data_IF_439319003260
#
_entry.id   IF_439319003260
#
_cell.length_a   1.000
_cell.length_b   1.000
_cell.length_c   1.000
_cell.angle_alpha   90.00
_cell.angle_beta   90.00
_cell.angle_gamma   90.00
#
_symmetry.space_group_name_H-M   'P 1'
#
loop_
_entity.id
_entity.type
_entity.pdbx_description
1 polymer ?
#
# COMPACT_ATOMS: atom_id res chain seq x y z
N UNK A 1 -0.04 10.46 -14.16
CA UNK A 1 1.35 10.81 -13.30
C UNK A 1 2.09 11.44 -14.43
N UNK A 2 2.79 11.07 -15.92
CA UNK A 2 3.64 11.81 -16.64
C UNK A 2 3.07 13.47 -16.46
N UNK A 3 1.80 13.88 -17.27
CA UNK A 3 1.68 15.11 -16.92
C UNK A 3 1.52 16.24 -15.65
N UNK A 4 0.88 15.52 -14.34
CA UNK A 4 1.40 15.77 -13.21
C UNK A 4 3.34 15.88 -13.04
N UNK A 5 3.67 15.37 -13.51
CA UNK A 5 5.40 15.20 -13.11
C UNK A 5 6.23 16.79 -14.11
N UNK A 6 4.96 16.71 -15.31
CA UNK A 6 5.38 17.39 -16.24
C UNK A 6 5.40 19.03 -15.98
N UNK A 7 3.73 19.26 -15.37
CA UNK A 7 3.32 20.28 -14.52
C UNK A 7 4.23 20.53 -13.40
N UNK A 8 4.84 19.83 -12.46
CA UNK A 8 5.96 20.06 -11.57
C UNK A 8 7.22 20.64 -12.14
N UNK A 9 7.57 20.05 -13.25
CA UNK A 9 8.89 20.28 -13.65
C UNK A 9 8.75 21.55 -14.40
N UNK A 10 7.89 22.20 -15.37
CA UNK A 10 7.46 23.22 -16.20
C UNK A 10 7.00 24.61 -14.67
N UNK A 11 6.91 24.24 -13.79
CA UNK A 11 6.60 25.35 -13.12
C UNK A 11 4.96 25.28 -13.36
N UNK A 12 4.16 24.43 -14.56
CA UNK A 12 3.13 25.53 -15.36
C UNK A 12 1.98 24.46 -14.74
N UNK A 13 1.55 25.53 -13.28
CA UNK A 13 0.89 24.55 -12.36
C UNK A 13 -0.87 25.23 -12.61
N UNK A 14 -1.37 23.92 -12.91
CA UNK A 14 -3.02 24.00 -12.96
C UNK A 14 -3.82 24.57 -11.98
N UNK A 15 -4.54 24.93 -12.06
CA UNK A 15 -5.76 25.90 -10.61
C UNK A 15 -6.45 24.63 -9.91
N UNK A 16 -6.82 23.33 -10.85
CA UNK A 16 -7.16 21.99 -9.83
C UNK A 16 -6.53 20.79 -10.12
N UNK A 17 -6.48 20.18 -9.04
CA UNK A 17 -5.70 18.83 -8.58
C UNK A 17 -6.31 17.82 -8.27
N UNK A 18 -7.10 16.46 -8.97
CA UNK A 18 -7.56 15.80 -8.13
C UNK A 18 -6.70 14.29 -8.04
N UNK A 19 -6.07 14.22 -7.17
CA UNK A 19 -5.07 12.97 -6.37
C UNK A 19 -6.22 11.99 -6.31
N UNK A 20 -6.36 10.83 -6.11
CA UNK A 20 -7.34 9.70 -5.92
C UNK A 20 -6.68 8.20 -6.66
N UNK A 21 -7.43 7.36 -5.50
CA UNK A 21 -6.72 5.84 -5.62
C UNK A 21 -6.19 5.59 -4.73
N UNK A 22 -5.89 4.46 -4.63
CA UNK A 22 -5.46 3.24 -3.35
C UNK A 22 -4.34 4.02 -2.85
N UNK A 23 -3.37 4.13 -3.40
CA UNK A 23 -1.72 4.32 -3.10
C UNK A 23 -1.60 5.42 -2.33
N UNK A 24 -2.31 5.51 -1.19
CA UNK A 24 -1.76 6.47 0.12
C UNK A 24 -0.53 7.27 0.13
N UNK A 25 0.67 6.73 -0.18
CA UNK A 25 1.97 7.37 -0.27
C UNK A 25 2.43 7.97 -1.02
N UNK A 26 1.60 7.45 -2.66
CA UNK A 26 2.22 8.63 -3.74
C UNK A 26 0.75 9.61 -3.68
N UNK A 27 -0.26 9.69 -2.90
CA UNK A 27 -1.54 11.08 -3.23
C UNK A 27 -0.27 11.66 -2.32
N UNK A 28 0.27 11.53 -1.11
CA UNK A 28 0.52 12.23 -0.40
C UNK A 28 2.07 13.05 -0.72
N UNK A 29 2.62 12.01 -1.46
CA UNK A 29 3.65 12.70 -2.20
C UNK A 29 3.56 13.97 -3.19
N UNK A 30 2.63 13.58 -3.77
CA UNK A 30 2.19 14.25 -5.16
C UNK A 30 1.67 15.53 -4.30
N UNK A 31 0.84 15.53 -3.79
CA UNK A 31 0.15 16.58 -2.64
C UNK A 31 1.06 17.70 -2.41
N UNK A 32 2.64 16.84 -1.24
CA UNK A 32 3.39 17.69 -0.79
C UNK A 32 3.93 18.08 -1.70
N UNK A 33 4.68 17.88 -2.97
CA UNK A 33 5.36 18.03 -4.59
C UNK A 33 4.76 19.52 -4.63
N UNK A 34 2.66 19.01 -4.78
CA UNK A 34 2.18 20.54 -5.70
C UNK A 34 2.35 21.73 -4.42
N UNK A 35 2.06 21.58 -2.88
CA UNK A 35 2.28 22.39 -2.25
C UNK A 35 3.65 23.23 -1.89
N UNK A 36 4.76 22.53 -2.43
CA UNK A 36 5.84 23.43 -2.50
C UNK A 36 5.87 24.07 -3.94
N UNK A 37 5.48 23.62 -4.92
CA UNK A 37 5.49 23.88 -6.49
C UNK A 37 4.67 25.34 -6.16
N UNK A 38 3.30 25.35 -5.22
CA UNK A 38 2.50 26.82 -5.07
C UNK A 38 2.94 27.36 -4.40
N UNK A 39 3.34 27.36 -3.43
CA UNK A 39 3.93 28.26 -2.35
C UNK A 39 5.00 28.44 -1.70
N UNK A 40 5.56 28.75 -1.59
CA UNK A 40 6.92 29.88 -1.25
C UNK A 40 7.11 28.74 0.29
N UNK A 41 8.07 28.41 0.78
CA UNK A 41 8.83 27.44 1.82
C UNK A 41 8.30 28.20 3.27
N UNK A 42 7.55 27.76 4.02
CA UNK A 42 6.91 28.41 5.73
C UNK A 42 5.99 29.29 5.10
N UNK A 43 4.95 29.11 3.49
CA UNK A 43 3.71 30.11 3.38
C UNK A 43 2.47 29.81 3.99
N UNK A 44 2.58 29.66 5.37
CA UNK A 44 1.24 29.35 5.97
C UNK A 44 -0.51 30.44 5.89
N UNK A 45 -0.22 31.19 5.57
CA UNK A 45 -1.32 32.33 5.78
C UNK A 45 -2.29 32.15 4.13
N UNK A 46 -1.20 31.36 3.01
CA UNK A 46 -2.06 31.46 1.43
C UNK A 46 -1.94 29.94 1.63
N UNK A 47 -2.13 29.39 2.70
CA UNK A 47 -2.55 27.58 2.39
C UNK A 47 -3.62 27.40 3.44
N UNK A 48 -4.50 26.86 3.21
CA UNK A 48 -5.71 25.76 3.91
C UNK A 48 -5.94 24.26 3.66
N UNK A 49 -6.12 23.77 4.69
CA UNK A 49 -6.21 22.60 4.78
C UNK A 49 -7.71 22.00 5.17
N UNK A 50 -8.34 21.07 4.95
CA UNK A 50 -9.84 20.69 4.45
C UNK A 50 -10.02 19.00 4.86
N UNK A 51 -10.10 18.50 5.75
CA UNK A 51 -10.39 17.22 5.90
C UNK A 51 -11.32 16.33 6.54
N UNK A 52 -12.16 15.42 5.76
CA UNK A 52 -13.44 14.91 6.46
C UNK A 52 -14.53 15.03 5.52
N UNK A 53 -15.68 14.63 5.75
CA UNK A 53 -17.00 14.74 5.40
C UNK A 53 -17.69 16.13 5.91
N UNK A 54 -18.83 16.60 5.01
CA UNK A 54 -19.57 17.89 5.69
C UNK A 54 -18.99 18.86 5.96
N UNK A 55 -17.79 18.98 4.75
CA UNK A 55 -17.28 21.02 4.79
C UNK A 55 -18.39 21.61 4.72
N UNK A 56 -17.95 22.90 5.45
CA UNK A 56 -18.58 23.87 5.20
C UNK A 56 -17.89 24.70 3.34
N UNK A 57 -18.87 24.33 2.51
CA UNK A 57 -18.77 24.89 0.98
C UNK A 57 -18.66 26.03 0.59
N UNK A 58 -19.64 27.19 1.10
CA UNK A 58 -19.27 28.42 1.20
C UNK A 58 -18.17 28.86 2.00
N UNK A 59 -17.95 28.30 3.08
CA UNK A 59 -16.26 28.80 3.71
C UNK A 59 -15.47 29.10 2.30
N UNK A 60 -15.31 27.52 1.90
CA UNK A 60 -14.43 27.58 1.42
C UNK A 60 -14.10 28.09 -0.18
N UNK A 61 -15.11 28.58 -0.48
CA UNK A 61 -15.72 29.74 -1.44
C UNK A 61 -15.07 30.48 -1.22
N UNK A 62 -15.38 31.26 -0.12
CA UNK A 62 -15.63 33.63 0.58
C UNK A 62 -13.99 33.22 0.48
N UNK A 63 -13.05 32.04 1.04
CA UNK A 63 -11.77 32.05 1.32
C UNK A 63 -10.73 32.37 0.22
N UNK A 64 -11.71 31.13 -1.33
CA UNK A 64 -10.92 30.96 -2.36
C UNK A 64 -11.39 32.47 -3.51
N UNK A 65 -12.07 33.13 -2.99
CA UNK A 65 -12.03 34.24 -3.19
C UNK A 65 -11.26 35.70 -2.95
N UNK A 66 -10.77 35.34 -1.55
CA UNK A 66 -10.03 36.12 -0.93
C UNK A 66 -8.29 36.49 -1.95
N UNK A 67 -7.85 37.38 -2.08
CA UNK A 67 -6.64 37.65 -2.85
C UNK A 67 -5.96 36.79 -1.73
N UNK A 68 -4.35 36.53 -2.46
CA UNK A 68 -3.53 35.96 -1.66
C UNK A 68 -2.89 37.14 -1.34
N UNK A 69 -2.16 37.40 0.13
CA UNK A 69 -1.59 37.52 0.95
C UNK A 69 0.25 37.73 0.33
N UNK A 70 0.98 38.50 0.15
CA UNK A 70 2.29 38.69 -0.31
C UNK A 70 2.41 37.56 -1.36
N UNK A 71 1.31 36.78 -2.10
CA UNK A 71 1.61 35.51 -2.88
C UNK A 71 1.26 35.38 -4.12
N UNK A 72 1.93 34.36 -5.49
CA UNK A 72 0.64 34.77 -6.45
C UNK A 72 -0.37 33.68 -6.33
N UNK A 73 -0.79 32.81 -5.32
CA UNK A 73 -1.78 31.94 -5.38
C UNK A 73 -2.08 31.46 -3.82
N UNK A 74 -3.24 31.59 -3.70
CA UNK A 74 -3.88 30.63 -2.75
C UNK A 74 -3.83 29.19 -2.62
N UNK A 75 -3.29 28.32 -1.98
CA UNK A 75 -3.59 26.92 -2.26
C UNK A 75 -4.75 26.47 -1.08
N UNK A 76 -5.72 25.34 -1.47
CA UNK A 76 -6.61 25.18 -0.48
C UNK A 76 -6.33 23.46 -1.10
N UNK A 77 -5.94 22.82 0.04
CA UNK A 77 -5.85 21.27 0.08
C UNK A 77 -7.39 20.55 0.68
N UNK A 78 -7.81 19.67 0.29
CA UNK A 78 -9.26 19.28 1.01
C UNK A 78 -8.68 17.84 0.64
N UNK A 79 -8.83 16.84 1.90
CA UNK A 79 -8.54 15.32 1.78
C UNK A 79 -10.11 14.92 1.97
N UNK A 80 -10.26 13.56 1.67
CA UNK A 80 -11.21 12.32 1.91
C UNK A 80 -12.94 13.18 2.18
N UNK A 81 -12.87 13.70 1.45
CA UNK A 81 -14.21 14.91 1.72
C UNK A 81 -15.30 14.15 1.51
N UNK A 82 -15.13 13.55 0.07
CA UNK A 82 -16.38 12.53 -0.26
C UNK A 82 -17.52 13.60 -1.53
N UNK A 83 -16.66 14.41 -1.36
CA UNK A 83 -17.45 15.95 -2.64
C UNK A 83 -17.22 15.01 -3.90
N UNK A 84 -16.96 14.08 -4.51
CA UNK A 84 -16.90 13.23 -5.76
C UNK A 84 -17.37 12.06 -5.76
N UNK A 85 -18.04 11.90 -5.11
CA UNK A 85 -19.62 10.91 -4.67
C UNK A 85 -21.02 11.79 -4.51
N UNK A 86 -20.37 12.31 -3.39
CA UNK A 86 -22.07 13.25 -3.72
C UNK A 86 -21.73 14.89 -3.70
N UNK A 87 -21.66 15.18 -5.08
CA UNK A 87 -21.18 16.14 -5.24
C UNK A 87 -22.37 17.79 -4.93
N UNK A 88 -21.75 18.62 -4.52
CA UNK A 88 -22.23 19.64 -3.94
C UNK A 88 -22.29 20.43 -5.89
N UNK A 89 -23.43 20.74 -6.19
CA UNK A 89 -23.39 21.60 -7.57
C UNK A 89 -22.76 22.61 -7.58
N UNK A 90 -22.97 23.71 -6.73
CA UNK A 90 -22.49 24.84 -6.74
C UNK A 90 -21.11 25.16 -6.54
N UNK A 91 -20.27 24.05 -5.84
CA UNK A 91 -18.86 23.61 -5.83
C UNK A 91 -18.28 23.59 -7.01
N UNK A 92 -18.94 22.46 -7.66
CA UNK A 92 -18.65 21.87 -9.21
C UNK A 92 -18.60 23.47 -10.00
N UNK A 93 -19.79 24.22 -10.09
CA UNK A 93 -19.46 25.11 -11.05
C UNK A 93 -18.88 25.89 -10.32
N UNK A 94 -18.84 26.24 -9.49
CA UNK A 94 -17.53 27.03 -8.85
C UNK A 94 -16.21 27.04 -9.70
N UNK A 95 -15.36 25.52 -9.06
CA UNK A 95 -14.52 25.27 -10.28
C UNK A 95 -13.62 25.56 -11.23
N UNK A 96 -15.27 25.81 -12.32
CA UNK A 96 -15.35 26.02 -13.42
C UNK A 96 -14.61 27.59 -13.76
N UNK A 97 -15.29 28.69 -12.52
CA UNK A 97 -15.29 29.99 -12.95
C UNK A 97 -14.24 30.20 -12.07
N UNK A 98 -13.65 29.51 -10.38
CA UNK A 98 -12.41 29.95 -10.01
C UNK A 98 -11.54 31.59 -10.49
N UNK A 99 -10.95 32.12 -9.48
CA UNK A 99 -10.23 33.19 -9.78
C UNK A 99 -8.68 32.27 -10.06
N UNK A 100 -7.91 32.47 -11.09
CA UNK A 100 -6.41 32.21 -11.21
C UNK A 100 -5.58 32.22 -9.99
N UNK A 101 -6.25 32.99 -9.38
CA UNK A 101 -4.72 33.02 -7.77
C UNK A 101 -5.54 32.15 -7.06
N UNK A 102 -6.18 30.97 -7.10
CA UNK A 102 -6.71 29.96 -6.43
C UNK A 102 -5.70 28.95 -6.95
N UNK A 103 -5.39 27.88 -6.32
CA UNK A 103 -5.19 26.60 -6.24
C UNK A 103 -5.87 25.36 -5.70
N UNK A 104 -6.68 24.47 -6.00
CA UNK A 104 -7.71 23.63 -5.14
C UNK A 104 -6.78 21.99 -5.86
N UNK A 105 -5.89 21.51 -4.76
CA UNK A 105 -5.66 19.88 -4.73
C UNK A 105 -6.83 19.12 -3.75
N UNK A 106 -7.42 18.05 -4.61
CA UNK A 106 -8.33 17.56 -3.94
C UNK A 106 -7.44 15.99 -4.06
N UNK A 107 -7.67 15.50 -2.36
CA UNK A 107 -7.22 14.02 -2.26
C UNK A 107 -8.03 13.05 -1.65
N UNK A 108 -8.50 12.00 -2.47
CA UNK A 108 -9.43 11.00 -2.51
C UNK A 108 -9.58 9.75 -2.35
N UNK A 109 -10.01 9.18 -1.99
CA UNK A 109 -9.54 7.84 -2.05
C UNK A 109 -10.54 6.66 -3.08
N UNK A 110 -11.64 7.67 -3.48
CA UNK A 110 -12.40 7.15 -4.51
C UNK A 110 -13.10 7.86 -4.75
N UNK A 111 -13.92 8.24 -6.18
CA UNK A 111 -14.13 8.44 -6.88
C UNK A 111 -15.80 8.49 -7.24
N UNK A 112 -16.58 8.86 -8.14
CA UNK A 112 -17.34 8.59 -9.36
C UNK A 112 -16.81 9.85 -10.41
N UNK A 113 -16.40 8.95 -11.19
CA UNK A 113 -16.19 9.60 -12.54
C UNK A 113 -17.12 10.41 -13.35
N UNK A 114 -18.38 10.14 -12.90
CA UNK A 114 -19.45 10.60 -13.57
C UNK A 114 -19.85 12.01 -13.15
N UNK A 115 -19.75 12.31 -11.55
CA UNK A 115 -19.58 13.50 -10.77
C UNK A 115 -19.76 14.44 -11.78
N UNK A 116 -20.25 15.57 -11.29
CA UNK A 116 -19.82 17.12 -11.88
C UNK A 116 -18.52 17.53 -11.47
N UNK A 117 -18.18 16.93 -10.19
CA UNK A 117 -16.64 17.38 -9.58
C UNK A 117 -15.58 17.43 -10.19
N UNK A 118 -16.05 15.47 -10.44
CA UNK A 118 -14.57 14.74 -11.15
C UNK A 118 -14.55 15.75 -12.75
N UNK A 119 -15.79 16.01 -13.39
CA UNK A 119 -16.08 16.84 -14.91
C UNK A 119 -14.91 18.15 -14.18
N UNK A 120 -15.68 19.25 -13.27
CA UNK A 120 -14.89 20.69 -13.43
C UNK A 120 -13.47 20.30 -13.24
N UNK A 121 -12.97 19.25 -12.12
CA UNK A 121 -11.78 19.36 -11.87
C UNK A 121 -11.40 19.22 -13.65
N UNK A 122 -11.61 18.02 -14.03
CA UNK A 122 -10.63 17.35 -15.48
C UNK A 122 -10.85 18.87 -16.83
N UNK A 123 -11.74 19.52 -16.02
CA UNK A 123 -11.74 20.68 -17.55
C UNK A 123 -10.82 21.68 -17.27
N UNK A 124 -10.70 22.20 -15.47
CA UNK A 124 -9.74 23.05 -15.13
C UNK A 124 -8.18 23.14 -14.57
N UNK A 125 -7.93 21.27 -14.47
CA UNK A 125 -6.73 21.08 -13.78
C UNK A 125 -6.66 19.57 -14.43
N UNK A 126 -6.16 18.78 -13.20
CA UNK A 126 -5.49 17.55 -13.49
C UNK A 126 -6.23 16.38 -12.80
N UNK A 127 -6.57 15.44 -13.06
CA UNK A 127 -7.17 14.09 -12.63
C UNK A 127 -6.11 13.41 -12.82
N UNK A 128 -5.77 12.65 -11.33
CA UNK A 128 -4.62 11.54 -11.07
C UNK A 128 -5.01 10.54 -10.45
N UNK A 129 -4.86 9.50 -11.10
CA UNK A 129 -5.22 8.36 -10.68
C UNK A 129 -3.48 7.70 -10.11
N UNK A 130 -4.05 7.42 -8.69
CA UNK A 130 -2.59 6.70 -7.69
C UNK A 130 -3.31 5.31 -7.86
N UNK A 131 -3.49 4.62 -8.11
CA UNK A 131 -3.29 3.16 -7.99
C UNK A 131 -2.42 2.41 -7.62
N UNK A 132 -2.40 1.11 -6.87
CA UNK A 132 -1.36 -0.02 -6.49
C UNK A 132 0.15 0.35 -7.42
N UNK A 133 0.57 -0.01 -7.23
CA UNK A 133 2.17 -0.25 -8.17
C UNK A 133 2.40 -1.30 -8.43
N UNK A 134 2.71 -1.70 -9.68
CA UNK A 134 3.29 -3.05 -10.07
C UNK A 134 4.79 -2.81 -10.21
N UNK A 135 5.14 -4.10 -9.80
CA UNK A 135 6.54 -4.64 -9.95
C UNK A 135 7.25 -4.10 -10.39
N UNK A 136 7.17 -4.28 -11.62
CA UNK A 136 8.19 -3.26 -12.56
C UNK A 136 8.65 -1.86 -12.23
N UNK A 137 7.36 -1.26 -11.79
CA UNK A 137 7.36 0.40 -11.34
C UNK A 137 8.02 0.69 -10.22
N UNK A 138 7.62 -0.21 -9.16
CA UNK A 138 8.33 -0.56 -8.11
C UNK A 138 9.91 -0.73 -7.39
N UNK A 139 10.27 -1.41 -8.71
CA UNK A 139 11.54 -1.67 -9.05
C UNK A 139 12.16 -0.58 -9.91
N UNK A 140 11.71 0.05 -10.38
CA UNK A 140 12.33 1.33 -10.83
C UNK A 140 12.49 2.35 -10.23
N UNK A 141 11.24 2.52 -9.33
CA UNK A 141 11.25 3.63 -7.73
C UNK A 141 11.83 3.51 -7.11
N UNK A 142 12.51 2.05 -6.60
CA UNK A 142 13.40 2.04 -5.76
C UNK A 142 14.53 2.50 -5.98
N UNK A 143 15.02 1.83 -7.63
CA UNK A 143 16.30 2.22 -8.23
C UNK A 143 16.79 4.01 -8.64
N UNK A 144 15.31 4.62 -8.87
CA UNK A 144 15.76 5.77 -9.22
C UNK A 144 15.52 6.57 -7.43
N UNK A 145 15.30 6.22 -6.54
CA UNK A 145 15.82 6.66 -5.17
C UNK A 145 17.23 6.39 -4.54
N UNK A 146 17.76 5.45 -5.10
CA UNK A 146 18.73 4.75 -4.61
C UNK A 146 19.69 5.67 -5.62
N UNK A 147 19.57 5.48 -6.65
CA UNK A 147 19.91 6.63 -7.54
C UNK A 147 20.48 8.06 -6.96
N UNK A 148 19.59 8.64 -6.76
CA UNK A 148 19.41 9.42 -6.37
C UNK A 148 20.44 10.13 -4.57
N UNK A 149 20.53 9.30 -3.72
CA UNK A 149 21.04 9.17 -2.76
C UNK A 149 22.40 8.48 -3.55
N UNK A 150 22.69 9.02 -4.44
CA UNK A 150 23.88 8.84 -5.10
C UNK A 150 25.22 7.53 -5.08
N UNK A 151 23.59 6.50 -4.62
CA UNK A 151 24.58 4.32 -4.56
C UNK A 151 23.92 3.80 -6.20
N UNK A 152 24.03 2.69 -6.21
CA UNK A 152 23.66 1.86 -7.01
C UNK A 152 22.88 0.62 -6.18
N UNK A 153 22.24 -0.19 -6.80
CA UNK A 153 21.70 -1.38 -6.43
C UNK A 153 21.43 -2.69 -7.69
N UNK A 154 21.86 -3.69 -7.49
CA UNK A 154 21.26 -4.78 -8.27
C UNK A 154 19.96 -4.69 -8.33
N UNK A 155 19.40 -4.91 -9.38
CA UNK A 155 18.23 -5.56 -10.12
C UNK A 155 17.46 -6.51 -8.95
N UNK A 156 18.62 -8.06 -8.59
CA UNK A 156 18.22 -9.02 -8.04
C UNK A 156 18.07 -8.76 -6.31
N UNK A 157 18.70 -7.69 -6.00
CA UNK A 157 18.84 -7.08 -4.77
C UNK A 157 17.84 -6.06 -4.89
N UNK A 158 17.37 -5.14 -5.26
CA UNK A 158 15.94 -4.88 -5.69
C UNK A 158 14.94 -5.91 -5.20
N UNK A 159 14.55 -6.75 -5.97
CA UNK A 159 13.86 -7.35 -5.99
C UNK A 159 13.65 -8.57 -4.65
N UNK A 160 15.17 -8.75 -4.05
CA UNK A 160 14.95 -9.26 -3.10
C UNK A 160 14.25 -8.60 -2.14
N UNK A 161 14.81 -7.29 -1.91
CA UNK A 161 14.31 -5.99 -0.80
C UNK A 161 12.83 -6.44 -1.04
N UNK A 162 12.48 -6.30 -2.21
CA UNK A 162 10.44 -6.15 -2.35
C UNK A 162 10.23 -7.31 -1.62
N UNK A 163 10.71 -8.98 -1.90
CA UNK A 163 10.73 -9.86 -1.30
C UNK A 163 10.55 -9.91 0.24
N UNK A 164 12.03 -9.27 0.73
CA UNK A 164 11.54 -9.20 2.36
C UNK A 164 10.43 -8.17 2.89
N UNK A 165 10.46 -6.95 2.40
CA UNK A 165 10.16 -5.74 2.44
C UNK A 165 8.43 -5.34 2.41
N UNK A 166 7.85 -6.10 1.60
CA UNK A 166 6.67 -6.47 0.69
C UNK A 166 6.46 -4.93 -0.23
N UNK A 167 5.42 -4.98 -0.48
CA UNK A 167 5.41 -3.56 -1.71
C UNK A 167 4.58 -2.53 -1.34
N UNK A 168 4.46 -2.09 -0.11
CA UNK A 168 3.79 -1.14 0.43
C UNK A 168 4.96 -0.08 0.45
N UNK A 169 4.97 0.64 -0.29
CA UNK A 169 5.51 2.23 -0.35
C UNK A 169 5.91 3.18 0.36
N UNK A 170 5.12 3.42 2.01
CA UNK A 170 5.54 3.91 2.67
C UNK A 170 6.90 3.36 3.67
N UNK A 171 6.59 1.74 3.61
CA UNK A 171 7.85 0.81 4.30
C UNK A 171 8.64 0.99 3.38
N UNK A 172 9.11 0.63 2.55
CA UNK A 172 9.51 0.87 1.52
C UNK A 172 10.84 1.80 1.44
N UNK A 173 10.08 3.35 1.60
CA UNK A 173 11.00 4.12 2.22
C UNK A 173 11.57 4.04 3.15
N UNK A 174 10.86 3.72 4.25
CA UNK A 174 11.73 3.63 5.85
C UNK A 174 12.99 2.77 5.86
N UNK A 175 12.25 1.70 4.86
CA UNK A 175 13.50 0.74 4.79
C UNK A 175 14.40 1.35 3.99
N UNK A 176 14.62 1.86 2.94
CA UNK A 176 15.88 2.57 1.74
C UNK A 176 16.37 4.00 3.13
N UNK A 177 15.92 4.42 3.86
CA UNK A 177 16.42 5.66 4.94
C UNK A 177 17.18 4.94 5.63
N UNK A 178 16.61 3.60 6.35
CA UNK A 178 17.57 2.56 6.87
C UNK A 178 19.16 2.20 6.60
N UNK A 179 18.53 1.77 5.43
CA UNK A 179 19.82 1.37 4.37
C UNK A 179 20.60 2.60 3.87
N UNK A 180 20.32 3.52 3.77
CA UNK A 180 21.15 4.57 2.92
C UNK A 180 21.93 5.35 4.31
N UNK A 181 21.37 5.05 5.77
CA UNK A 181 21.95 5.66 7.07
C UNK A 181 22.90 4.28 7.45
N UNK A 182 22.88 3.18 6.67
CA UNK A 182 23.94 1.92 7.18
C UNK A 182 24.79 1.79 6.14
N UNK A 183 24.30 2.01 4.92
CA UNK A 183 25.61 2.18 3.89
C UNK A 183 26.26 3.67 4.04
N UNK A 184 26.18 4.66 5.01
CA UNK A 184 27.15 5.87 4.72
C UNK A 184 28.40 5.31 3.88
N UNK A 185 28.81 6.21 3.10
CA UNK A 185 30.50 6.18 2.63
C UNK A 185 30.32 4.89 1.88
N UNK A 186 29.71 4.05 1.00
CA UNK A 186 29.48 2.40 0.50
C UNK A 186 28.18 3.13 -0.86
N UNK A 187 29.31 3.18 -2.16
CA UNK A 187 28.01 3.11 -3.21
C UNK A 187 27.45 2.07 -3.76
N UNK A 188 27.55 0.72 -2.90
CA UNK A 188 26.43 -0.30 -3.75
C UNK A 188 25.75 -0.99 -2.33
N UNK A 189 24.28 -1.17 -2.66
CA UNK A 189 23.34 -1.73 -1.17
C UNK A 189 23.55 -3.27 -2.03
N UNK A 190 23.82 -4.15 -1.03
CA UNK A 190 24.01 -5.57 -1.36
C UNK A 190 22.55 -6.26 -0.38
N UNK A 191 22.69 -7.59 -1.17
CA UNK A 191 22.15 -8.44 -0.31
C UNK A 191 22.48 -8.48 1.22
N UNK A 192 23.45 -8.50 1.70
CA UNK A 192 24.07 -8.39 3.13
C UNK A 192 23.68 -6.99 3.66
N UNK A 193 23.39 -6.19 3.45
CA UNK A 193 22.68 -4.77 3.93
C UNK A 193 21.58 -4.85 4.27
N UNK A 194 20.38 -6.02 3.57
CA UNK A 194 19.07 -5.48 3.28
C UNK A 194 18.93 -6.61 4.05
N UNK A 195 19.30 -7.66 4.87
CA UNK A 195 19.37 -9.14 5.47
C UNK A 195 19.69 -8.40 7.24
N UNK A 196 20.95 -7.12 7.22
CA UNK A 196 21.20 -6.76 8.66
C UNK A 196 20.57 -5.90 9.20
N UNK A 197 19.74 -4.87 8.24
CA UNK A 197 19.27 -3.83 8.49
C UNK A 197 17.29 -3.87 8.08
N UNK A 198 17.03 -4.46 6.80
CA UNK A 198 15.72 -4.40 6.69
C UNK A 198 15.07 -5.51 7.58
N UNK A 199 13.42 -4.75 7.53
CA UNK A 199 12.70 -5.60 8.84
C UNK A 199 12.04 -6.58 7.86
N UNK A 200 11.88 -7.54 8.12
CA UNK A 200 10.79 -8.87 7.51
C UNK A 200 10.08 -8.48 8.78
N UNK A 201 8.67 -7.80 7.11
CA UNK A 201 7.32 -7.98 7.67
C UNK A 201 6.84 -9.70 8.57
N UNK A 202 6.22 -8.88 9.53
CA UNK A 202 5.73 -10.42 9.73
C UNK A 202 4.76 -11.12 9.27
N UNK A 203 4.10 -10.81 8.22
CA UNK A 203 3.40 -11.46 7.03
C UNK A 203 4.09 -12.38 6.25
N UNK A 204 5.19 -11.61 5.74
CA UNK A 204 6.05 -12.30 5.05
C UNK A 204 6.79 -13.46 5.45
N UNK A 205 6.86 -13.54 7.27
CA UNK A 205 7.52 -14.80 7.72
C UNK A 205 6.50 -15.82 8.02
N UNK A 206 5.31 -14.92 8.30
CA UNK A 206 4.00 -16.07 7.52
C UNK A 206 4.02 -16.94 6.59
N UNK A 207 4.07 -16.22 5.49
CA UNK A 207 4.29 -16.54 4.39
C UNK A 207 5.56 -17.77 3.79
N UNK A 208 6.52 -17.21 4.20
CA UNK A 208 7.40 -18.36 4.10
C UNK A 208 7.17 -19.63 5.07
N UNK A 209 6.55 -19.41 6.39
CA UNK A 209 6.35 -20.73 6.95
C UNK A 209 5.21 -21.27 6.48
N UNK A 210 4.22 -21.10 5.57
CA UNK A 210 3.16 -21.72 4.95
C UNK A 210 3.96 -22.27 3.41
N UNK A 211 5.05 -21.68 3.16
CA UNK A 211 5.54 -22.53 2.18
C UNK A 211 6.73 -23.65 2.60
N UNK A 212 7.11 -23.37 3.88
CA UNK A 212 7.72 -24.94 4.79
C UNK A 212 6.87 -25.71 4.99
N UNK A 213 5.73 -25.54 5.47
CA UNK A 213 4.65 -26.14 5.67
C UNK A 213 4.27 -26.95 4.27
N UNK A 214 4.12 -26.19 3.15
CA UNK A 214 3.70 -26.83 1.70
C UNK A 214 4.66 -28.22 1.45
N UNK A 215 5.92 -27.60 1.58
CA UNK A 215 6.93 -28.05 0.96
C UNK A 215 7.57 -28.99 2.43
N UNK A 216 6.64 -29.42 3.47
CA UNK A 216 6.98 -30.61 4.42
C UNK A 216 8.34 -30.49 5.50
N UNK A 217 8.64 -29.68 5.54
CA UNK A 217 9.98 -28.51 6.49
C UNK A 217 9.65 -28.26 7.74
N UNK A 218 9.12 -29.57 8.02
CA UNK A 218 8.28 -29.06 9.48
C UNK A 218 9.25 -28.06 10.46
N UNK A 219 10.70 -29.27 10.60
CA UNK A 219 11.81 -28.12 11.21
C UNK A 219 11.66 -26.37 11.15
N UNK A 220 11.82 -26.04 9.92
CA UNK A 220 12.10 -24.86 9.47
C UNK A 220 10.79 -23.67 9.42
N UNK A 221 9.61 -24.58 9.47
CA UNK A 221 8.20 -24.06 10.02
C UNK A 221 7.97 -23.58 11.21
N UNK A 222 8.62 -24.64 11.97
CA UNK A 222 8.54 -24.23 13.84
C UNK A 222 9.79 -23.02 14.22
N UNK A 223 10.92 -23.09 13.29
CA UNK A 223 12.13 -21.84 13.45
C UNK A 223 11.36 -20.64 12.75
N UNK A 224 10.62 -20.49 12.08
CA UNK A 224 9.74 -19.56 11.73
C UNK A 224 8.71 -19.19 13.02
N UNK A 225 8.10 -20.09 13.20
CA UNK A 225 7.28 -20.22 14.67
C UNK A 225 7.96 -19.28 15.89
N UNK A 226 8.77 -19.89 16.33
CA UNK A 226 9.65 -19.41 17.33
C UNK A 226 10.34 -18.14 17.27
N UNK A 227 10.60 -18.04 15.85
CA UNK A 227 10.89 -16.51 15.89
C UNK A 227 9.92 -15.60 15.68
N UNK A 228 8.71 -15.70 14.96
CA UNK A 228 7.85 -14.83 15.79
C UNK A 228 6.92 -14.60 16.86
N UNK A 229 7.34 -16.17 17.82
CA UNK A 229 6.94 -15.56 19.29
C UNK A 229 7.78 -14.78 19.87
N UNK A 230 9.40 -14.86 19.59
CA UNK A 230 10.74 -14.50 20.07
C UNK A 230 10.10 -12.80 19.70
N UNK A 231 9.69 -11.95 18.62
CA UNK A 231 9.26 -10.96 18.29
C UNK A 231 8.01 -10.35 19.10
N UNK A 232 7.56 -11.34 20.35
CA UNK A 232 6.08 -11.30 20.97
C UNK A 232 4.86 -11.19 20.05
N UNK A 233 5.29 -11.66 19.21
CA UNK A 233 3.64 -12.13 18.79
C UNK A 233 3.30 -12.70 19.34
N UNK A 234 1.61 -12.34 19.89
CA UNK A 234 0.73 -13.75 20.31
C UNK A 234 0.11 -14.82 19.59
N UNK A 235 0.65 -15.95 19.88
CA UNK A 235 0.24 -17.29 19.67
C UNK A 235 -0.88 -17.45 18.49
N UNK A 236 -2.25 -16.59 19.08
CA UNK A 236 -3.27 -16.58 18.37
C UNK A 236 -3.51 -15.48 17.40
N UNK A 237 -2.76 -14.54 17.30
CA UNK A 237 -2.14 -13.83 16.28
C UNK A 237 -2.03 -14.31 15.15
N UNK A 238 -0.55 -14.88 15.76
CA UNK A 238 -0.04 -16.17 14.25
C UNK A 238 -0.61 -16.90 13.80
N UNK A 239 -1.59 -18.01 14.82
CA UNK A 239 -2.56 -18.15 14.15
C UNK A 239 -3.57 -17.84 13.22
N UNK A 240 -4.14 -16.80 13.62
CA UNK A 240 -5.41 -15.84 12.77
C UNK A 240 -4.33 -15.44 11.73
N UNK A 241 -3.22 -14.89 10.53
CA UNK A 241 -2.50 -14.71 10.16
C UNK A 241 -2.12 -15.94 9.16
N UNK A 242 -2.02 -16.97 9.80
CA UNK A 242 -2.24 -18.08 9.25
C UNK A 242 -2.90 -18.92 8.67
N UNK A 243 -4.57 -18.68 9.09
CA UNK A 243 -5.78 -18.92 8.97
C UNK A 243 -6.14 -18.06 7.85
N UNK A 244 -5.53 -16.73 8.36
CA UNK A 244 -5.58 -16.04 6.81
C UNK A 244 -5.02 -15.79 5.56
N UNK A 245 -3.97 -16.73 5.60
CA UNK A 245 -3.16 -16.92 4.48
C UNK A 245 -3.58 -18.28 3.60
N UNK A 246 -4.15 -19.14 4.20
CA UNK A 246 -4.96 -20.24 3.48
C UNK A 246 -5.71 -19.94 3.01
N UNK A 247 -6.93 -19.11 3.52
CA UNK A 247 -8.26 -18.46 3.10
C UNK A 247 -7.71 -18.13 1.61
N UNK A 248 -6.86 -17.44 1.73
CA UNK A 248 -6.02 -16.90 0.57
C UNK A 248 -5.52 -17.29 -1.12
N UNK A 249 -5.10 -18.98 0.02
CA UNK A 249 -4.73 -19.84 -1.20
C UNK A 249 -5.62 -20.25 -1.56
N UNK A 250 -6.76 -20.65 -1.19
CA UNK A 250 -7.92 -21.46 -0.79
C UNK A 250 -9.12 -20.95 -2.17
N UNK A 251 -8.84 -19.59 -1.92
CA UNK A 251 -9.57 -18.69 -3.09
C UNK A 251 -8.79 -18.45 -4.21
N UNK A 252 -7.49 -18.09 -4.28
CA UNK A 252 -6.77 -18.10 -5.74
C UNK A 252 -6.90 -19.27 -6.52
N UNK A 253 -6.67 -20.86 -5.46
CA UNK A 253 -6.42 -22.14 -6.09
C UNK A 253 -8.30 -21.91 -6.69
N UNK A 254 -9.19 -21.87 -5.93
CA UNK A 254 -10.25 -21.82 -6.70
C UNK A 254 -10.81 -21.16 -7.93
N UNK A 255 -10.09 -19.78 -7.92
CA UNK A 255 -9.71 -18.97 -8.89
C UNK A 255 -9.25 -19.85 -10.34
N UNK A 256 -7.96 -20.47 -9.85
CA UNK A 256 -7.05 -20.97 -10.74
C UNK A 256 -8.31 -22.10 -11.74
N UNK A 257 -9.05 -23.02 -10.56
CA UNK A 257 -9.46 -23.96 -11.13
C UNK A 257 -10.68 -23.59 -12.04
N UNK A 258 -11.34 -22.16 -11.75
CA UNK A 258 -12.00 -21.93 -12.60
C UNK A 258 -11.63 -20.87 -14.19
N UNK A 259 -10.35 -20.72 -14.56
CA UNK A 259 -9.59 -20.37 -15.35
C UNK A 259 -9.33 -19.21 -15.56
N UNK A 260 -9.24 -18.47 -14.23
CA UNK A 260 -8.64 -16.79 -14.22
C UNK A 260 -7.39 -16.88 -14.42
N UNK A 261 -6.89 -15.61 -14.98
CA UNK A 261 -5.52 -15.27 -15.09
C UNK A 261 -5.14 -14.36 -13.98
N UNK A 262 -3.75 -14.13 -13.94
CA UNK A 262 -2.89 -13.17 -12.65
C UNK A 262 -4.09 -12.33 -12.34
N UNK A 263 -4.03 -11.88 -13.20
CA UNK A 263 -4.46 -10.19 -13.20
C UNK A 263 -6.01 -9.95 -12.55
N UNK A 264 -6.79 -11.07 -13.03
CA UNK A 264 -8.29 -11.75 -12.66
C UNK A 264 -8.50 -12.07 -10.79
N UNK A 265 -7.16 -12.44 -10.53
CA UNK A 265 -7.30 -13.36 -9.28
C UNK A 265 -6.53 -12.39 -8.43
N UNK A 266 -5.71 -11.41 -8.83
CA UNK A 266 -5.11 -10.16 -8.02
C UNK A 266 -6.13 -9.36 -7.95
N UNK A 267 -7.23 -9.08 -9.07
CA UNK A 267 -8.45 -8.03 -8.36
C UNK A 267 -9.33 -8.70 -7.28
N UNK A 268 -9.77 -10.04 -7.86
CA UNK A 268 -10.73 -10.25 -7.35
C UNK A 268 -10.21 -11.05 -5.34
N UNK A 269 -9.34 -11.61 -5.54
CA UNK A 269 -8.29 -11.97 -3.86
C UNK A 269 -7.85 -10.73 -3.06
N UNK A 270 -7.97 -9.67 -3.97
CA UNK A 270 -7.09 -7.89 -2.76
C UNK A 270 -5.71 -8.03 -2.57
N UNK A 271 -5.72 -8.79 -3.92
CA UNK A 271 -3.39 -8.73 -3.67
C UNK A 271 -3.21 -8.00 -4.92
N UNK A 272 -1.83 -7.60 -4.17
CA UNK A 272 -1.08 -7.03 -4.96
C UNK A 272 -0.61 -7.83 -6.62
N UNK A 273 -0.80 -7.46 -7.44
CA UNK A 273 -0.07 -8.25 -8.97
C UNK A 273 1.09 -9.06 -8.59
N UNK A 274 2.08 -8.18 -8.29
CA UNK A 274 3.45 -8.89 -8.27
C UNK A 274 3.44 -10.36 -6.73
N UNK A 275 2.15 -10.07 -5.77
CA UNK A 275 2.56 -10.73 -4.60
C UNK A 275 1.18 -12.32 -5.21
N UNK A 276 0.09 -11.95 -6.35
CA UNK A 276 -0.65 -13.12 -6.75
C UNK A 276 0.02 -14.01 -7.28
N UNK A 277 1.25 -14.09 -8.00
CA UNK A 277 1.87 -15.11 -8.46
C UNK A 277 2.65 -15.96 -8.03
N UNK A 278 3.33 -15.38 -6.10
CA UNK A 278 3.61 -16.20 -5.28
C UNK A 278 2.64 -17.10 -5.01
N UNK A 279 1.62 -17.13 -4.68
CA UNK A 279 0.29 -17.04 -3.98
C UNK A 279 -0.58 -18.48 -4.85
N UNK A 280 -0.14 -18.13 -6.36
CA UNK A 280 -0.50 -19.03 -7.15
C UNK A 280 0.45 -20.61 -7.21
N UNK A 281 1.72 -19.82 -7.14
CA UNK A 281 2.74 -20.75 -7.03
C UNK A 281 2.59 -21.74 -5.66
N UNK A 282 2.64 -21.10 -4.69
CA UNK A 282 2.03 -21.75 -3.07
C UNK A 282 0.91 -22.83 -3.01
N UNK A 283 -0.36 -22.17 -3.41
CA UNK A 283 -1.45 -22.52 -4.13
C UNK A 283 -1.61 -24.12 -4.47
N UNK A 284 -0.57 -23.83 -5.28
CA UNK A 284 -0.14 -25.66 -6.27
C UNK A 284 -0.10 -26.71 -5.38
N UNK A 285 0.64 -26.72 -4.11
CA UNK A 285 1.15 -27.29 -3.09
C UNK A 285 0.26 -27.81 -2.50
N UNK A 286 -0.97 -27.61 -2.68
CA UNK A 286 -2.19 -27.87 -1.74
C UNK A 286 -3.65 -28.15 -2.42
N UNK A 287 -4.06 -29.74 -2.14
CA UNK A 287 -5.11 -29.73 -2.78
C UNK A 287 -6.45 -28.83 -1.92
N UNK A 288 -7.26 -28.68 -2.83
CA UNK A 288 -8.72 -27.99 -2.59
C UNK A 288 -9.24 -28.49 -0.91
N UNK A 289 -9.22 -29.78 -0.85
CA UNK A 289 -9.54 -30.68 0.45
C UNK A 289 -8.49 -30.41 1.49
N UNK A 290 -7.13 -30.99 1.46
CA UNK A 290 -6.58 -30.07 2.38
C UNK A 290 -6.31 -28.33 3.02
N UNK A 291 -6.96 -27.63 2.03
CA UNK A 291 -7.24 -26.33 2.29
C UNK A 291 -8.32 -26.07 3.08
N UNK A 292 -9.06 -26.81 2.86
CA UNK A 292 -10.51 -27.11 3.64
C UNK A 292 -9.95 -27.22 5.25
N UNK A 293 -9.96 -28.22 5.24
CA UNK A 293 -9.28 -29.14 6.67
C UNK A 293 -7.94 -27.99 7.29
N UNK A 294 -7.42 -27.57 6.74
CA UNK A 294 -6.87 -26.40 7.33
C UNK A 294 -7.43 -25.52 8.30
N UNK A 295 -8.25 -24.89 7.45
CA UNK A 295 -9.20 -23.75 7.56
C UNK A 295 -10.49 -24.40 8.48
N UNK A 296 -11.04 -25.44 8.76
CA UNK A 296 -11.68 -25.77 10.00
C UNK A 296 -10.92 -26.18 11.26
N UNK A 297 -9.64 -26.98 10.85
CA UNK A 297 -8.71 -27.36 11.91
C UNK A 297 -8.32 -25.48 12.67
N UNK A 298 -8.07 -24.88 11.89
CA UNK A 298 -7.83 -23.58 12.67
C UNK A 298 -8.73 -22.82 13.53
N UNK A 299 -10.31 -23.25 12.96
CA UNK A 299 -11.26 -22.76 13.55
C UNK A 299 -11.65 -23.59 14.82
N UNK A 300 -11.32 -24.90 14.97
CA UNK A 300 -11.20 -25.69 16.23
C UNK A 300 -10.16 -25.22 17.21
N UNK A 301 -8.97 -25.04 16.95
CA UNK A 301 -7.97 -24.79 17.32
C UNK A 301 -7.95 -23.54 17.85
N UNK A 302 -8.56 -22.83 17.56
CA UNK A 302 -8.81 -21.03 18.22
C UNK A 302 -10.35 -21.44 19.11
N UNK A 303 -11.34 -22.43 18.62
CA UNK A 303 -12.18 -22.90 20.00
C UNK A 303 -11.71 -23.21 20.87
N UNK A 304 -10.87 -24.49 20.84
CA UNK A 304 -10.07 -25.05 22.02
C UNK A 304 -8.99 -24.41 22.98
N UNK A 305 -8.58 -23.32 22.36
CA UNK A 305 -7.93 -22.44 23.16
C UNK A 305 -9.02 -21.60 23.87
N UNK A 306 -9.44 -20.65 22.82
CA UNK A 306 -11.12 -20.09 23.73
C UNK A 306 -11.67 -20.58 25.18
N UNK A 307 -11.95 -21.90 25.04
CA UNK A 307 -12.74 -22.58 26.11
C UNK A 307 -11.62 -23.10 27.43
N UNK A 308 -10.12 -22.86 26.96
CA UNK A 308 -9.44 -22.91 28.02
C UNK A 308 -8.37 -24.71 28.03
N UNK A 309 -9.44 -25.91 26.81
CA UNK A 309 -8.97 -26.71 26.59
C UNK A 309 -7.76 -27.22 26.44
N UNK A 310 -6.70 -26.29 25.58
CA UNK A 310 -5.75 -26.36 25.55
C UNK A 310 -4.51 -24.47 25.48
N UNK A 311 -3.48 -24.95 25.80
CA UNK A 311 -2.61 -23.63 26.02
C UNK A 311 -2.71 -22.68 24.62
N UNK A 312 -2.34 -21.49 24.50
CA UNK A 312 -2.42 -20.63 23.29
C UNK A 312 -1.11 -21.07 22.26
N UNK A 313 0.08 -21.45 23.17
CA UNK A 313 1.08 -21.52 22.29
C UNK A 313 1.51 -23.02 22.00
N UNK A 314 0.94 -23.74 22.35
CA UNK A 314 1.03 -25.64 22.30
C UNK A 314 -0.04 -25.68 21.02
N UNK A 315 -1.01 -25.22 21.16
CA UNK A 315 -1.73 -25.56 20.16
C UNK A 315 -1.57 -24.93 18.41
N UNK A 316 -1.06 -23.89 18.13
CA UNK A 316 -0.32 -23.72 17.48
C UNK A 316 0.78 -24.18 16.99
N UNK A 317 1.44 -24.91 18.36
CA UNK A 317 3.17 -25.60 17.33
C UNK A 317 1.86 -26.62 16.89
N UNK A 318 1.22 -27.42 17.90
CA UNK A 318 0.04 -28.25 17.04
C UNK A 318 0.04 -28.72 16.02
N UNK A 319 -0.88 -27.27 15.51
CA UNK A 319 -1.32 -27.26 14.22
C UNK A 319 -0.15 -27.23 12.80
N UNK A 320 0.94 -26.32 13.43
CA UNK A 320 2.20 -26.39 12.34
C UNK A 320 2.49 -27.66 12.10
N UNK A 321 2.65 -28.38 13.29
CA UNK A 321 3.41 -30.08 13.23
C UNK A 321 2.88 -30.70 12.65
N UNK A 322 1.34 -30.55 12.46
CA UNK A 322 -0.02 -31.61 11.64
C UNK A 322 0.30 -31.84 10.49
N UNK A 323 0.23 -30.21 10.09
CA UNK A 323 0.38 -29.89 8.20
C UNK A 323 1.83 -29.77 7.62
N UNK A 324 2.89 -29.81 8.54
CA UNK A 324 4.16 -29.54 7.75
C UNK A 324 4.83 -31.28 8.23
N UNK A 325 4.24 -32.33 9.15
CA UNK A 325 4.78 -33.42 8.45
C UNK A 325 4.73 -34.36 7.65
N UNK A 326 5.66 -35.33 7.42
CA UNK A 326 5.84 -36.04 6.48
C UNK A 326 4.26 -36.58 5.47
N UNK A 327 4.46 -36.92 4.60
CA UNK A 327 3.10 -38.04 4.13
C UNK A 327 3.59 -39.44 4.91
N UNK A 328 3.11 -40.01 5.30
CA UNK A 328 3.64 -41.33 5.28
C UNK A 328 2.63 -42.07 4.03
#
# INVERSE_FOLDING_TARGET
MKNLNEDLKTGNIKQAYLLYGEEAYLKKQYRDRLTKAVLPEGDTVNYAHYEGKGLNVPEIIDLAETMPFFAEKRLIVIEDSGLFKNADAKFADYIKSMPETVCFVFVESEVDKRSKMYKAVKDTGRVVELGRQDEKTLLLWLAGNIKREGRQIKQSTAEYMLSRTGTDMENLEREMEKLFSYTLGRNEITVADIDAICTTQITNKIFDMIEAVATRQQRKALDYYYDLLALKEPPMRILYLLARQFRLLLQVKDLMNQGADKSIIAKKAGLHPFVAGKYMQQSRSFTMRELKGIMEEAADTEEAVKTGRLSDTMSVELFIVKYSAPKK
#
